data_IF_020179477600
#
_entry.id   IF_020179477600
#
_cell.length_a   1.000
_cell.length_b   1.000
_cell.length_c   1.000
_cell.angle_alpha   90.00
_cell.angle_beta   90.00
_cell.angle_gamma   90.00
#
_symmetry.space_group_name_H-M   'P 1'
#
loop_
_entity.id
_entity.type
_entity.pdbx_description
1 polymer ?
#
# COMPACT_ATOMS: atom_id res chain seq x y z
N UNK A 1 21.81 15.41 8.54
CA UNK A 1 20.63 15.96 7.43
C UNK A 1 20.02 16.87 8.21
N UNK A 2 19.52 17.60 7.40
CA UNK A 2 18.69 18.85 7.72
C UNK A 2 16.81 18.51 8.11
N UNK A 3 16.31 19.10 8.94
CA UNK A 3 15.43 18.58 9.96
C UNK A 3 14.11 18.24 9.02
N UNK A 4 13.98 19.55 8.11
CA UNK A 4 13.04 19.94 6.86
C UNK A 4 13.14 18.55 6.29
N UNK A 5 14.31 18.26 5.48
CA UNK A 5 14.35 16.98 4.63
C UNK A 5 14.46 15.74 5.37
N UNK A 6 14.36 15.62 6.41
CA UNK A 6 13.86 14.43 7.16
C UNK A 6 12.51 14.83 7.22
N UNK A 7 12.23 15.41 7.84
CA UNK A 7 10.64 15.74 7.76
C UNK A 7 9.76 15.12 6.60
N UNK A 8 10.33 15.76 5.43
CA UNK A 8 10.12 15.08 3.91
C UNK A 8 9.72 13.92 4.04
N UNK A 9 11.46 13.28 4.35
CA UNK A 9 11.37 11.80 3.70
C UNK A 9 10.66 10.95 4.65
N UNK A 10 10.94 11.19 6.27
CA UNK A 10 9.84 10.32 7.05
C UNK A 10 8.54 10.54 7.51
N UNK A 11 8.11 12.02 6.92
CA UNK A 11 6.59 11.74 7.46
C UNK A 11 5.53 11.22 6.94
N UNK A 12 5.80 11.01 5.09
CA UNK A 12 4.39 9.95 4.07
C UNK A 12 4.70 8.26 5.25
N UNK A 13 6.09 7.90 5.02
CA UNK A 13 6.32 6.41 5.25
C UNK A 13 5.57 6.61 7.07
N UNK A 14 5.96 7.26 8.16
CA UNK A 14 4.99 7.39 9.03
C UNK A 14 3.71 7.00 9.11
N UNK A 15 2.90 7.88 8.28
CA UNK A 15 1.48 8.08 7.85
C UNK A 15 0.87 6.35 7.61
N UNK A 16 1.79 6.08 6.23
CA UNK A 16 1.64 4.64 5.83
C UNK A 16 1.37 3.50 6.90
N UNK A 17 2.63 3.79 8.03
CA UNK A 17 2.84 2.73 9.00
C UNK A 17 1.70 2.70 9.76
N UNK A 18 1.51 4.20 10.17
CA UNK A 18 0.02 4.65 11.02
C UNK A 18 -0.94 4.29 10.86
N UNK A 19 -1.50 4.29 9.42
CA UNK A 19 -2.45 3.41 8.48
C UNK A 19 -2.65 2.10 8.72
N UNK A 20 -1.60 1.61 8.60
CA UNK A 20 -1.63 0.03 8.22
C UNK A 20 -1.33 -0.65 9.92
N UNK A 21 -0.66 -0.07 10.58
CA UNK A 21 -1.15 -0.29 12.46
C UNK A 21 -2.60 -0.69 12.75
N UNK A 22 -3.35 0.86 12.19
CA UNK A 22 -4.73 1.05 12.39
C UNK A 22 -5.49 0.38 11.83
N UNK A 23 -5.02 -0.42 10.80
CA UNK A 23 -5.70 -1.45 9.85
C UNK A 23 -5.81 -2.35 11.17
N UNK A 24 -4.63 -3.41 11.43
CA UNK A 24 -4.47 -4.31 11.83
C UNK A 24 -4.82 -4.44 13.24
N UNK A 25 -4.68 -2.88 13.93
CA UNK A 25 -5.38 -3.25 15.30
C UNK A 25 -6.83 -3.17 14.79
N UNK A 26 -7.66 -2.97 14.21
CA UNK A 26 -8.85 -2.99 13.27
C UNK A 26 -9.98 -4.23 13.56
N UNK A 27 -10.92 -4.07 14.79
CA UNK A 27 -11.57 -5.86 14.86
C UNK A 27 -12.44 -6.31 13.33
N UNK A 28 -12.13 -5.61 12.33
CA UNK A 28 -13.08 -5.61 11.22
C UNK A 28 -11.93 -6.18 10.18
N UNK A 29 -12.21 -7.38 9.73
CA UNK A 29 -11.21 -7.47 8.17
C UNK A 29 -11.43 -6.31 7.09
N UNK A 30 -10.24 -6.05 6.72
CA UNK A 30 -9.97 -5.06 5.53
C UNK A 30 -9.72 -5.85 4.64
N UNK A 31 -10.95 -4.95 3.22
CA UNK A 31 -10.41 -5.72 1.58
C UNK A 31 -9.41 -5.02 1.26
N UNK A 32 -8.54 -5.05 0.49
CA UNK A 32 -7.34 -4.19 -0.22
C UNK A 32 -7.42 -4.76 -1.31
N UNK A 33 -6.95 -3.72 -2.71
CA UNK A 33 -6.40 -4.17 -3.89
C UNK A 33 -5.13 -4.08 -3.39
N UNK A 34 -3.90 -5.27 -4.29
CA UNK A 34 -2.80 -5.07 -4.27
C UNK A 34 -1.75 -3.86 -4.86
N UNK A 35 -2.80 -3.56 -5.60
CA UNK A 35 -2.37 -2.20 -6.94
C UNK A 35 -2.78 -0.90 -5.68
N UNK A 36 -3.66 -0.75 -5.22
CA UNK A 36 -4.32 0.48 -4.15
C UNK A 36 -2.98 0.62 -3.17
N UNK A 37 -2.70 -0.52 -2.36
CA UNK A 37 -1.37 -1.29 -1.23
C UNK A 37 -0.50 -0.84 -1.95
N UNK A 38 0.17 -0.95 -3.13
CA UNK A 38 1.38 -0.96 -3.84
C UNK A 38 1.36 0.78 -3.98
N UNK A 39 0.96 1.20 -4.55
CA UNK A 39 0.24 2.45 -4.85
C UNK A 39 0.68 3.09 -3.70
N UNK A 40 -0.32 3.02 -2.60
CA UNK A 40 -0.03 3.85 -0.98
C UNK A 40 1.51 3.68 -0.29
N UNK A 41 2.62 2.51 -1.00
CA UNK A 41 3.57 2.38 -0.42
C UNK A 41 4.87 3.14 -1.21
N UNK A 42 3.97 3.03 -2.46
CA UNK A 42 4.86 4.54 -3.47
C UNK A 42 5.02 5.75 -2.89
N UNK A 43 3.42 6.04 -2.50
CA UNK A 43 3.79 7.53 -1.91
C UNK A 43 4.18 7.84 -0.93
N UNK A 44 4.37 6.44 0.01
CA UNK A 44 4.50 6.75 1.40
C UNK A 44 6.24 6.85 1.47
N UNK A 45 6.68 6.16 0.03
CA UNK A 45 8.14 6.42 -0.54
C UNK A 45 9.28 7.51 -0.89
N UNK A 46 8.20 8.47 -1.30
CA UNK A 46 8.39 9.35 -2.65
C UNK A 46 8.88 10.48 -1.49
N UNK A 47 8.94 10.38 -0.25
CA UNK A 47 10.32 11.70 0.71
C UNK A 47 11.68 10.85 0.60
N UNK A 48 11.61 9.51 0.53
CA UNK A 48 12.95 8.92 0.95
C UNK A 48 13.70 8.74 -0.50
N UNK A 49 12.85 8.87 -1.95
CA UNK A 49 12.81 8.23 -3.28
C UNK A 49 14.20 10.40 -3.25
N UNK A 50 13.17 11.33 -2.97
CA UNK A 50 13.12 12.66 -2.98
C UNK A 50 14.89 13.25 -1.88
N UNK A 51 15.21 12.65 -0.75
CA UNK A 51 16.43 12.66 -0.34
C UNK A 51 17.28 11.68 -0.71
N UNK A 52 17.44 10.88 -1.53
CA UNK A 52 18.52 10.23 -2.23
C UNK A 52 18.54 9.81 -3.49
N UNK A 53 18.15 8.89 -3.85
CA UNK A 53 17.83 8.50 -5.34
C UNK A 53 17.78 9.47 -6.03
N UNK A 54 17.09 10.24 -6.52
CA UNK A 54 16.59 11.45 -7.42
C UNK A 54 17.74 12.38 -7.34
N UNK A 55 18.74 12.68 -6.28
CA UNK A 55 19.65 13.19 -6.30
C UNK A 55 20.76 12.89 -6.94
N UNK A 56 20.85 11.35 -6.97
CA UNK A 56 21.69 10.76 -7.47
C UNK A 56 21.85 10.70 -8.95
N UNK A 57 20.73 10.03 -9.33
CA UNK A 57 20.31 10.19 -11.02
C UNK A 57 20.24 11.16 -11.44
N UNK A 58 20.48 12.51 -10.92
CA UNK A 58 20.52 13.58 -11.73
C UNK A 58 21.73 14.33 -11.92
N UNK A 59 21.88 14.30 -13.04
CA UNK A 59 23.13 14.77 -13.96
C UNK A 59 23.54 16.09 -14.33
N UNK A 60 24.44 16.86 -14.10
CA UNK A 60 24.36 18.06 -13.74
C UNK A 60 24.27 19.68 -14.62
N UNK A 61 24.20 18.52 -16.28
CA UNK A 61 23.81 19.37 -17.39
C UNK A 61 22.25 19.73 -17.27
N UNK A 62 21.18 18.67 -16.96
CA UNK A 62 19.93 18.56 -16.97
C UNK A 62 19.74 19.64 -16.17
N UNK A 63 20.43 20.01 -14.61
CA UNK A 63 19.97 20.46 -13.56
C UNK A 63 20.70 22.02 -14.10
N UNK A 64 21.46 22.27 -15.01
CA UNK A 64 21.81 23.49 -15.07
C UNK A 64 20.97 24.00 -16.27
N UNK A 65 20.36 23.38 -17.14
CA UNK A 65 19.12 23.80 -18.04
C UNK A 65 17.76 24.25 -18.18
N UNK A 66 17.35 22.91 -16.80
CA UNK A 66 15.84 23.16 -16.56
C UNK A 66 15.24 23.89 -14.86
N UNK A 67 16.84 24.16 -14.05
CA UNK A 67 16.78 24.70 -13.14
C UNK A 67 15.36 24.10 -11.75
N UNK A 68 14.97 24.74 -11.21
CA UNK A 68 13.69 23.94 -10.60
C UNK A 68 12.66 23.53 -11.15
N UNK A 69 12.34 23.80 -12.13
CA UNK A 69 11.16 22.63 -12.47
C UNK A 69 11.99 21.14 -12.58
N UNK A 70 13.32 20.92 -12.89
CA UNK A 70 13.70 19.35 -12.86
C UNK A 70 13.11 18.34 -11.79
N UNK A 71 12.35 19.25 -11.06
CA UNK A 71 11.93 18.63 -9.68
C UNK A 71 10.53 17.93 -10.18
N UNK A 72 9.75 18.93 -10.39
CA UNK A 72 8.49 18.28 -11.23
C UNK A 72 8.70 17.35 -12.48
N UNK A 73 9.52 17.04 -13.19
CA UNK A 73 9.46 16.19 -14.32
C UNK A 73 10.22 15.00 -13.49
N UNK A 74 11.03 14.93 -12.57
CA UNK A 74 11.49 13.62 -11.85
C UNK A 74 10.35 13.10 -10.86
N UNK A 75 9.38 14.24 -10.28
CA UNK A 75 8.59 13.59 -9.40
C UNK A 75 7.51 13.24 -10.46
N UNK A 76 6.91 13.64 -11.83
CA UNK A 76 6.10 12.73 -12.47
C UNK A 76 6.56 11.80 -13.71
N UNK A 77 8.08 11.57 -13.70
CA UNK A 77 8.74 10.26 -13.70
C UNK A 77 8.78 9.08 -12.93
N UNK A 78 8.46 9.63 -11.73
CA UNK A 78 8.51 8.50 -10.72
C UNK A 78 6.92 8.02 -10.20
N UNK A 79 6.28 9.00 -10.68
CA UNK A 79 4.82 8.58 -10.22
C UNK A 79 4.43 8.23 -11.78
N UNK A 80 4.96 8.05 -12.78
CA UNK A 80 4.47 7.19 -13.85
C UNK A 80 5.36 5.71 -13.94
N UNK A 81 6.12 5.84 -13.01
CA UNK A 81 7.25 4.63 -13.01
C UNK A 81 6.62 3.41 -11.87
N UNK A 82 5.88 4.33 -11.04
CA UNK A 82 4.99 3.92 -9.93
C UNK A 82 3.88 3.22 -10.48
N UNK A 83 3.06 4.16 -11.35
CA UNK A 83 2.06 3.51 -12.30
C UNK A 83 1.88 2.27 -12.98
N UNK A 84 3.32 3.08 -13.74
CA UNK A 84 3.43 1.52 -14.42
C UNK A 84 3.93 0.19 -14.28
N UNK A 85 4.52 0.14 -12.92
CA UNK A 85 4.66 -0.86 -11.88
C UNK A 85 3.34 -1.54 -11.75
N UNK A 86 2.71 -0.65 -10.72
CA UNK A 86 1.42 -0.96 -10.48
C UNK A 86 0.41 -1.89 -11.61
N UNK A 87 0.66 -1.01 -12.76
CA UNK A 87 -0.31 -1.72 -13.95
C UNK A 87 0.28 -2.98 -14.89
N UNK A 88 1.55 -3.32 -14.11
CA UNK A 88 2.39 -4.44 -14.77
C UNK A 88 2.10 -6.02 -13.66
N UNK A 89 1.30 -5.23 -12.66
CA UNK A 89 0.88 -6.28 -11.91
C UNK A 89 -0.33 -7.16 -11.85
N UNK A 90 -0.22 -8.36 -11.47
CA UNK A 90 -1.46 -8.94 -11.53
C UNK A 90 -2.98 -9.36 -10.36
N UNK A 91 -3.80 -8.68 -10.96
CA UNK A 91 -5.06 -8.35 -10.05
C UNK A 91 -4.76 -9.43 -9.10
N UNK A 92 -4.67 -8.84 -7.71
CA UNK A 92 -4.39 -9.58 -6.61
C UNK A 92 -5.77 -8.73 -5.38
N UNK A 93 -5.90 -9.58 -4.63
CA UNK A 93 -6.99 -8.90 -3.21
C UNK A 93 -5.82 -9.41 -1.96
N UNK A 94 -5.99 -8.58 -1.27
CA UNK A 94 -5.18 -8.77 0.15
C UNK A 94 -6.23 -8.75 1.28
N UNK A 95 -6.81 -9.61 2.16
CA UNK A 95 -7.29 -9.18 2.80
C UNK A 95 -6.31 -9.42 4.67
N UNK A 96 -6.61 -7.99 5.14
CA UNK A 96 -5.89 -7.36 6.11
C UNK A 96 -6.80 -8.56 7.59
N UNK A 97 -6.36 -8.96 8.48
CA UNK A 97 -6.65 -9.48 9.91
C UNK A 97 -7.47 -10.47 9.46
N UNK A 98 -7.25 -11.93 8.50
CA UNK A 98 -8.05 -12.88 8.33
C UNK A 98 -7.06 -13.87 7.94
N UNK A 99 -7.58 -15.40 8.76
CA UNK A 99 -7.19 -16.28 8.01
C UNK A 99 -7.59 -17.44 7.17
N UNK A 100 -7.13 -18.43 6.31
CA UNK A 100 -7.84 -19.30 5.50
C UNK A 100 -8.80 -19.39 5.80
N UNK A 101 -8.69 -20.11 7.20
CA UNK A 101 -9.87 -21.00 8.13
C UNK A 101 -11.16 -19.97 8.06
N UNK A 102 -11.05 -18.82 8.40
CA UNK A 102 -11.85 -17.45 8.75
C UNK A 102 -12.76 -16.93 7.05
N UNK A 103 -12.05 -17.10 5.98
CA UNK A 103 -11.76 -16.12 5.17
C UNK A 103 -12.99 -17.50 4.01
N UNK A 104 -12.22 -19.01 3.81
CA UNK A 104 -12.36 -20.13 2.83
C UNK A 104 -14.45 -20.35 2.91
N UNK A 105 -15.11 -20.23 4.43
CA UNK A 105 -16.22 -20.01 4.48
C UNK A 105 -16.66 -19.28 3.65
N UNK A 106 -16.54 -17.73 4.08
CA UNK A 106 -16.74 -16.29 3.58
C UNK A 106 -16.81 -16.69 2.26
N UNK A 107 -15.69 -16.52 1.20
CA UNK A 107 -15.89 -17.22 0.24
C UNK A 107 -15.91 -17.59 -0.59
N UNK A 108 -16.37 -18.88 0.44
CA UNK A 108 -17.55 -20.15 -0.48
C UNK A 108 -19.11 -19.71 -0.53
N UNK A 109 -19.34 -18.70 0.37
CA UNK A 109 -20.63 -18.24 0.16
C UNK A 109 -21.14 -17.29 -0.69
N UNK A 110 -20.05 -16.22 -0.66
CA UNK A 110 -19.74 -15.27 -2.06
C UNK A 110 -19.41 -15.95 -3.47
N UNK A 111 -18.94 -17.27 -3.58
CA UNK A 111 -18.82 -18.05 -4.61
C UNK A 111 -20.17 -18.38 -5.17
N UNK A 112 -20.70 -19.36 -4.37
CA UNK A 112 -22.10 -19.85 -4.88
C UNK A 112 -22.95 -18.75 -5.13
N UNK A 113 -22.74 -17.57 -4.61
CA UNK A 113 -23.91 -16.69 -4.78
C UNK A 113 -23.28 -15.92 -6.22
N UNK A 114 -22.73 -16.11 -6.59
CA UNK A 114 -21.69 -14.97 -7.93
C UNK A 114 -21.97 -16.28 -9.00
N UNK A 115 -21.36 -17.43 -8.46
CA UNK A 115 -21.34 -19.00 -9.55
C UNK A 115 -21.68 -20.20 -8.82
N UNK A 116 -22.48 -20.42 -9.01
CA UNK A 116 -22.96 -22.01 -8.90
C UNK A 116 -21.92 -23.36 -9.26
N UNK A 117 -21.40 -22.85 -9.98
CA UNK A 117 -20.66 -24.18 -10.86
C UNK A 117 -19.16 -23.70 -9.96
N UNK A 118 -18.82 -22.67 -9.27
CA UNK A 118 -17.65 -22.24 -8.82
C UNK A 118 -16.84 -23.79 -7.66
N UNK A 119 -15.85 -24.56 -8.93
CA UNK A 119 -15.13 -25.27 -8.35
C UNK A 119 -14.17 -25.19 -7.22
N UNK A 120 -13.64 -25.80 -6.07
CA UNK A 120 -12.68 -25.45 -5.45
C UNK A 120 -11.94 -26.93 -5.43
N UNK A 121 -10.18 -26.55 -5.05
CA UNK A 121 -9.22 -27.43 -5.04
C UNK A 121 -8.34 -27.30 -4.40
N UNK A 122 -8.43 -27.72 -2.96
CA UNK A 122 -7.24 -26.92 -1.78
C UNK A 122 -7.71 -25.79 -1.77
N UNK A 123 -6.58 -25.16 -2.09
CA UNK A 123 -6.76 -23.50 -1.80
C UNK A 123 -6.95 -22.60 -3.08
N UNK A 124 -6.83 -23.37 -3.65
CA UNK A 124 -7.57 -22.66 -5.13
C UNK A 124 -9.22 -22.95 -5.27
N UNK A 125 -9.73 -21.76 -5.94
CA UNK A 125 -11.06 -21.90 -6.43
C UNK A 125 -11.15 -21.35 -7.95
N UNK A 126 -11.82 -22.32 -8.71
CA UNK A 126 -12.02 -21.70 -10.07
C UNK A 126 -13.64 -21.29 -10.23
N UNK A 127 -13.71 -20.23 -11.03
CA UNK A 127 -15.32 -19.78 -11.40
C UNK A 127 -15.38 -19.89 -12.81
N UNK A 128 -16.06 -21.12 -13.59
CA UNK A 128 -15.79 -21.01 -14.67
C UNK A 128 -16.75 -20.43 -15.78
N UNK A 129 -17.92 -19.81 -15.11
CA UNK A 129 -18.80 -18.57 -15.87
C UNK A 129 -18.29 -17.38 -15.89
N UNK A 130 -17.35 -17.01 -14.43
CA UNK A 130 -16.58 -16.00 -14.65
C UNK A 130 -15.11 -16.36 -15.74
N UNK A 131 -14.93 -16.91 -15.79
CA UNK A 131 -13.58 -17.05 -16.77
C UNK A 131 -12.03 -16.65 -15.18
N UNK A 132 -12.45 -16.89 -14.18
CA UNK A 132 -11.43 -16.28 -12.67
C UNK A 132 -10.78 -18.19 -12.22
N UNK A 133 -9.56 -17.92 -12.36
CA UNK A 133 -9.10 -18.98 -11.05
C UNK A 133 -8.26 -18.37 -10.09
N UNK A 134 -8.17 -18.54 -8.73
CA UNK A 134 -7.81 -17.99 -7.74
C UNK A 134 -6.94 -18.71 -6.66
N UNK A 135 -6.45 -18.35 -5.83
CA UNK A 135 -5.35 -19.05 -5.22
C UNK A 135 -5.30 -18.59 -3.93
N UNK A 136 -5.61 -18.68 -2.89
CA UNK A 136 -5.42 -18.24 -1.50
C UNK A 136 -3.91 -18.40 -1.15
N UNK A 137 -3.34 -17.15 -0.66
CA UNK A 137 -1.88 -17.67 -0.22
C UNK A 137 -2.13 -16.90 1.12
N UNK A 138 -1.61 -17.65 2.30
CA UNK A 138 -1.86 -17.00 3.89
C UNK A 138 -0.15 -16.87 4.76
N UNK A 139 -0.02 -15.31 3.99
CA UNK A 139 0.90 -15.10 5.47
C UNK A 139 0.87 -14.96 7.14
N UNK A 140 1.01 -15.62 7.42
CA UNK A 140 0.79 -16.02 9.29
C UNK A 140 1.40 -15.51 10.17
N UNK A 141 2.43 -14.40 10.13
CA UNK A 141 3.42 -13.71 10.07
C UNK A 141 2.12 -12.36 10.36
N UNK A 142 1.44 -11.23 9.46
CA UNK A 142 0.80 -10.67 9.42
C UNK A 142 -0.74 -10.67 9.75
N UNK A 143 -1.52 -12.14 9.81
CA UNK A 143 -2.52 -12.73 9.57
C UNK A 143 -3.38 -11.99 8.29
N UNK A 144 -2.64 -11.76 6.85
CA UNK A 144 -3.22 -11.72 6.11
C UNK A 144 -3.28 -12.94 5.14
N UNK A 145 -4.24 -12.75 3.98
CA UNK A 145 -4.82 -13.87 3.28
C UNK A 145 -4.65 -12.84 1.70
N UNK A 146 -3.69 -13.34 0.72
CA UNK A 146 -3.89 -13.08 -0.37
C UNK A 146 -4.81 -13.86 -1.10
N UNK A 147 -5.23 -13.29 -2.40
CA UNK A 147 -6.46 -14.08 -3.11
C UNK A 147 -5.60 -13.76 -4.82
N UNK A 148 -4.50 -14.39 -4.95
CA UNK A 148 -3.78 -14.35 -6.35
C UNK A 148 -4.35 -15.07 -7.90
N UNK A 149 -4.44 -14.34 -8.39
CA UNK A 149 -5.09 -14.61 -10.13
C UNK A 149 -3.90 -15.84 -10.54
N UNK A 150 -4.60 -17.11 -10.90
CA UNK A 150 -3.73 -18.34 -11.36
C UNK A 150 -4.64 -18.12 -12.80
N UNK A 151 -3.93 -17.78 -13.64
CA UNK A 151 -4.31 -17.66 -15.20
C UNK A 151 -3.63 -16.21 -15.78
N UNK A 152 -3.40 -16.27 -17.43
CA UNK A 152 -3.47 -15.61 -18.26
C UNK A 152 -4.32 -14.31 -18.11
N UNK A 153 -5.62 -14.92 -19.46
CA UNK A 153 -6.60 -13.81 -19.46
C UNK A 153 -7.53 -13.94 -18.35
N UNK A 154 -7.63 -12.78 -17.28
CA UNK A 154 -8.97 -13.06 -16.23
C UNK A 154 -9.23 -11.67 -16.71
N UNK A 155 -10.74 -11.68 -16.50
CA UNK A 155 -11.46 -10.11 -17.06
C UNK A 155 -11.77 -9.55 -15.32
N UNK A 156 -11.21 -8.43 -15.79
CA UNK A 156 -11.35 -7.22 -14.81
C UNK A 156 -12.62 -6.84 -14.55
N UNK A 157 -13.85 -7.00 -14.65
CA UNK A 157 -15.03 -6.96 -14.23
C UNK A 157 -15.57 -7.54 -13.76
N UNK A 158 -15.35 -8.98 -13.90
CA UNK A 158 -15.34 -10.04 -12.83
C UNK A 158 -14.98 -9.79 -11.38
N UNK A 159 -13.67 -9.35 -11.82
CA UNK A 159 -12.55 -9.18 -10.71
C UNK A 159 -12.85 -8.22 -9.50
N UNK A 160 -13.77 -6.79 -10.00
CA UNK A 160 -14.46 -5.72 -9.39
C UNK A 160 -15.81 -6.55 -8.60
N UNK A 161 -16.34 -7.13 -9.17
CA UNK A 161 -17.69 -8.12 -8.84
C UNK A 161 -17.50 -8.77 -7.57
N UNK A 162 -16.24 -9.81 -7.77
CA UNK A 162 -15.65 -10.52 -6.48
C UNK A 162 -15.22 -9.54 -5.60
N UNK A 163 -14.38 -8.46 -5.95
CA UNK A 163 -14.00 -7.19 -4.55
C UNK A 163 -15.18 -6.75 -3.77
N UNK A 164 -16.40 -6.25 -4.31
CA UNK A 164 -17.40 -5.65 -4.19
C UNK A 164 -18.18 -6.32 -3.25
N UNK A 165 -18.43 -7.89 -3.33
CA UNK A 165 -19.24 -9.04 -2.83
C UNK A 165 -18.60 -9.52 -1.88
N UNK A 166 -17.22 -9.62 -2.37
CA UNK A 166 -16.41 -10.60 -0.87
C UNK A 166 -16.17 -9.03 0.37
N UNK A 167 -15.75 -7.67 -0.06
CA UNK A 167 -15.94 -6.70 0.65
C UNK A 167 -16.91 -6.61 1.30
N UNK A 168 -18.58 -6.68 0.83
CA UNK A 168 -19.74 -6.56 1.72
C UNK A 168 -19.79 -7.53 2.45
N UNK A 169 -19.60 -8.74 2.35
CA UNK A 169 -19.54 -9.78 3.21
C UNK A 169 -18.36 -10.15 4.29
N UNK A 170 -17.57 -9.31 4.30
CA UNK A 170 -16.76 -9.40 4.91
C UNK A 170 -16.45 -8.12 6.65
N UNK A 171 -17.27 -7.35 5.88
CA UNK A 171 -17.76 -6.26 6.75
C UNK A 171 -18.82 -6.67 7.64
N UNK A 172 -19.28 -8.11 7.62
CA UNK A 172 -20.31 -8.56 8.69
C UNK A 172 -19.45 -9.63 9.92
N UNK A 173 -18.35 -9.96 9.46
CA UNK A 173 -17.34 -10.55 10.13
C UNK A 173 -16.80 -9.51 10.96
N UNK A 174 -16.26 -10.61 12.22
CA UNK A 174 -15.23 -9.45 13.59
C UNK A 174 -14.42 -10.71 13.48
N UNK A 175 -13.21 -9.89 13.49
CA UNK A 175 -11.72 -10.63 14.04
C UNK A 175 -11.43 -10.27 14.98
N UNK A 176 -10.15 -10.64 15.71
CA UNK A 176 -9.17 -10.76 16.79
C UNK A 176 -8.93 -9.55 15.90
N UNK A 177 -8.43 -8.20 16.91
CA UNK A 177 -7.12 -7.67 16.37
C UNK A 177 -5.60 -8.30 16.18
N UNK A 178 -5.11 -7.84 15.51
CA UNK A 178 -3.23 -8.52 15.21
C UNK A 178 -2.35 -7.61 16.39
N UNK A 179 -1.81 -8.31 17.11
CA UNK A 179 -0.82 -7.39 17.95
C UNK A 179 0.45 -6.60 17.36
N UNK A 180 0.42 -7.15 15.86
CA UNK A 180 1.85 -6.67 14.71
C UNK A 180 0.94 -5.18 14.39
N UNK A 181 0.28 -4.71 14.68
CA UNK A 181 -0.76 -3.55 14.44
C UNK A 181 -0.10 -2.53 15.45
N UNK A 182 0.24 -3.09 16.64
CA UNK A 182 0.62 -2.03 17.83
C UNK A 182 2.32 -1.92 17.75
N UNK A 183 3.40 -2.71 16.95
CA UNK A 183 4.67 -2.56 16.46
C UNK A 183 4.67 -1.50 15.81
N UNK A 184 3.57 -1.78 14.67
CA UNK A 184 4.07 -0.60 13.41
C UNK A 184 3.49 0.41 14.08
N UNK A 185 2.24 0.57 14.67
CA UNK A 185 1.68 1.71 15.23
C UNK A 185 2.94 2.96 16.10
N UNK A 186 3.80 1.30 16.85
CA UNK A 186 5.08 2.20 18.03
C UNK A 186 6.31 2.81 17.29
N UNK A 187 6.35 2.05 16.03
CA UNK A 187 7.20 2.48 14.76
C UNK A 187 6.76 3.93 13.90
N UNK A 188 5.83 3.79 14.02
CA UNK A 188 5.11 5.33 13.33
C UNK A 188 5.29 6.42 14.31
N UNK A 189 4.98 6.02 15.53
CA UNK A 189 5.00 7.63 16.76
C UNK A 189 6.81 7.16 16.74
N UNK A 190 7.13 6.65 16.71
CA UNK A 190 9.17 6.94 17.39
C UNK A 190 9.20 7.41 16.09
N UNK A 191 8.99 6.77 14.64
CA UNK A 191 9.27 8.37 13.53
C UNK A 191 8.91 9.63 14.06
N UNK A 192 8.17 9.73 14.32
CA UNK A 192 6.70 10.92 14.22
C UNK A 192 7.55 11.61 15.55
N UNK A 193 7.51 11.31 16.89
CA UNK A 193 8.64 11.99 17.97
C UNK A 193 9.86 12.17 17.49
N UNK A 194 10.85 11.15 16.60
CA UNK A 194 12.00 12.14 16.35
C UNK A 194 11.97 13.23 15.51
N UNK A 195 11.36 13.25 14.65
CA UNK A 195 10.93 13.95 13.54
C UNK A 195 10.69 15.71 14.39
N UNK A 196 9.64 15.37 15.37
CA UNK A 196 8.89 16.30 15.51
C UNK A 196 10.58 17.21 17.00
N UNK A 197 11.14 16.02 17.53
CA UNK A 197 12.00 16.71 18.39
C UNK A 197 12.95 17.26 17.84
N UNK A 198 13.24 16.69 16.38
CA UNK A 198 14.62 17.40 15.66
C UNK A 198 14.28 18.81 15.10
N UNK A 199 13.25 18.72 14.89
CA UNK A 199 12.32 20.11 14.64
C UNK A 199 12.73 20.85 15.81
N UNK A 200 12.24 20.73 17.27
CA UNK A 200 11.94 21.31 18.31
C UNK A 200 13.25 22.05 18.18
N UNK A 201 14.75 20.82 18.46
CA UNK A 201 16.18 21.07 18.42
C UNK A 201 16.50 22.37 17.63
N UNK A 202 16.17 22.35 16.49
CA UNK A 202 16.66 23.56 15.46
C UNK A 202 15.73 24.46 14.53
N UNK A 203 14.75 24.96 15.42
CA UNK A 203 14.06 25.68 14.66
C UNK A 203 13.96 27.21 13.61
N UNK A 204 15.48 27.31 14.01
CA UNK A 204 15.95 28.19 13.09
C UNK A 204 16.60 27.80 12.10
N UNK A 205 16.92 26.41 11.88
CA UNK A 205 17.57 26.29 10.26
C UNK A 205 16.50 26.03 9.45
N UNK A 206 15.35 25.26 10.11
CA UNK A 206 13.90 24.97 9.33
C UNK A 206 13.32 25.79 8.89
N UNK A 207 13.23 27.18 9.87
CA UNK A 207 13.08 28.47 9.67
C UNK A 207 13.47 28.69 7.87
N UNK A 208 14.99 28.95 7.84
CA UNK A 208 15.89 29.28 6.96
C UNK A 208 15.84 28.33 5.49
N UNK A 209 15.64 27.08 5.85
CA UNK A 209 15.36 26.33 4.55
C UNK A 209 13.95 26.77 4.21
N UNK A 210 13.11 26.62 5.15
CA UNK A 210 11.46 26.58 4.88
C UNK A 210 11.47 28.04 3.58
N UNK A 211 12.27 29.34 4.02
CA UNK A 211 12.15 30.21 3.15
C UNK A 211 13.09 30.28 2.14
N UNK A 212 14.26 29.54 1.97
CA UNK A 212 14.94 29.34 1.00
C UNK A 212 14.10 28.61 -0.34
N UNK A 213 13.79 27.57 0.02
CA UNK A 213 12.49 26.84 -0.56
C UNK A 213 11.42 27.55 -1.22
N UNK A 214 11.00 28.43 -0.36
CA UNK A 214 9.82 29.54 -1.21
C UNK A 214 10.44 30.72 -2.30
N UNK A 215 12.03 30.87 -1.81
CA UNK A 215 12.62 32.06 -2.48
C UNK A 215 13.09 31.39 -4.26
N UNK A 216 12.78 30.06 -4.47
CA UNK A 216 13.02 28.97 -5.47
C UNK A 216 11.53 29.35 -6.77
#
# INVERSE_FOLDING_TARGET
MNPLHLCIALCPLAAYMFLLGAINLSRRPFLTTGGRDNYALGVAVVGLMIAGPMKLFLPDNAAALFGPYIWLLMLSLYFLAVTFWVLMERPRLVVFNSTIDQLKPVLRRVANELDPEARWSGDAILFPSLGIHLVLEESTAMRNVQINSVGGRQDFLSWRRLELALGGALRRETTAPNPYGGILLTIAVSITVVVVLQLMRRPDLAALEWKELMMF
#
